data_IF_057159533034
#
_entry.id   IF_057159533034
#
_cell.length_a   1.000
_cell.length_b   1.000
_cell.length_c   1.000
_cell.angle_alpha   90.00
_cell.angle_beta   90.00
_cell.angle_gamma   90.00
#
_symmetry.space_group_name_H-M   'P 1'
#
loop_
_entity.id
_entity.type
_entity.pdbx_description
1 polymer ?
#
# COMPACT_ATOMS: atom_id res chain seq x y z
N UNK A 1 4.33 -6.19 0.72
CA UNK A 1 3.81 -6.31 1.86
C UNK A 1 3.26 -5.69 2.81
N UNK A 2 3.16 -4.18 2.11
CA UNK A 2 1.92 -3.54 2.78
C UNK A 2 0.07 -3.23 2.47
N UNK A 3 0.07 -4.68 1.72
CA UNK A 3 -1.38 -4.89 1.05
C UNK A 3 -2.05 -5.16 2.19
N UNK A 4 -1.88 -5.74 3.57
CA UNK A 4 -2.36 -6.51 4.77
C UNK A 4 -2.67 -5.15 5.53
N UNK A 5 -1.59 -4.00 5.57
CA UNK A 5 -1.94 -2.80 6.31
C UNK A 5 -2.89 -1.68 5.64
N UNK A 6 -2.62 -1.83 4.21
CA UNK A 6 -3.46 -1.20 3.82
C UNK A 6 -4.96 -1.52 3.51
N UNK A 7 -5.03 -2.77 3.48
CA UNK A 7 -6.57 -3.09 3.76
C UNK A 7 -7.01 -2.79 5.28
N UNK A 8 -6.38 -3.04 6.04
CA UNK A 8 -6.37 -2.56 7.58
C UNK A 8 -7.06 -1.20 8.03
N UNK A 9 -6.29 -0.41 7.39
CA UNK A 9 -6.40 0.90 7.18
C UNK A 9 -8.08 1.27 6.98
N UNK A 10 -8.26 0.97 5.98
CA UNK A 10 -9.75 0.55 5.17
C UNK A 10 -10.63 0.33 6.56
N UNK A 11 -10.35 -0.89 7.27
CA UNK A 11 -11.21 -2.10 7.84
C UNK A 11 -11.21 -0.82 9.36
N UNK A 12 -10.46 -0.65 9.52
CA UNK A 12 -10.06 0.94 11.00
C UNK A 12 -10.84 1.75 10.39
N UNK A 13 -11.10 2.48 9.70
CA UNK A 13 -11.27 3.51 9.47
C UNK A 13 -12.86 3.49 9.04
N UNK A 14 -13.26 2.24 8.83
CA UNK A 14 -14.84 1.51 8.12
C UNK A 14 -15.25 2.86 6.70
N UNK A 15 -14.23 3.00 6.02
CA UNK A 15 -14.37 3.96 5.10
C UNK A 15 -13.26 3.66 3.28
N UNK A 16 -13.54 3.73 2.20
CA UNK A 16 -12.78 3.97 1.56
C UNK A 16 -12.01 5.32 1.07
N UNK A 17 -10.32 4.64 1.40
CA UNK A 17 -9.56 6.55 0.82
C UNK A 17 -9.07 6.66 -0.74
N UNK A 18 -9.08 8.09 -0.92
CA UNK A 18 -9.38 9.08 -2.23
C UNK A 18 -7.80 8.86 -2.75
N UNK A 19 -6.66 8.89 -2.24
CA UNK A 19 -5.30 9.05 -2.37
C UNK A 19 -4.57 8.47 -1.73
N UNK A 20 -3.29 8.34 -2.28
CA UNK A 20 -2.12 7.95 -1.71
C UNK A 20 -0.65 8.72 -1.23
N UNK A 21 0.02 8.65 -0.75
CA UNK A 21 1.40 9.03 -1.32
C UNK A 21 2.04 8.15 -0.15
N UNK A 22 3.17 7.54 -1.60
CA UNK A 22 3.65 6.84 -0.99
C UNK A 22 5.53 6.81 -0.90
N UNK A 23 6.62 6.55 -0.27
CA UNK A 23 8.03 6.71 -0.41
C UNK A 23 8.63 5.46 0.07
N UNK A 24 9.48 5.05 -0.64
CA UNK A 24 10.49 3.85 -0.16
C UNK A 24 12.06 3.77 -0.27
N UNK A 25 12.73 3.20 0.12
CA UNK A 25 13.89 3.14 0.22
C UNK A 25 14.38 1.38 0.68
N UNK A 26 16.01 1.37 0.23
CA UNK A 26 16.75 0.23 0.51
C UNK A 26 17.80 0.35 1.11
N UNK A 27 17.67 -0.21 2.51
CA UNK A 27 18.70 0.31 3.27
C UNK A 27 19.50 -1.19 4.04
N UNK A 28 18.82 -2.31 3.98
CA UNK A 28 18.97 -3.45 4.69
C UNK A 28 20.23 -4.54 3.91
N UNK A 29 19.40 -4.98 3.32
CA UNK A 29 19.98 -5.80 1.51
C UNK A 29 19.60 -5.29 0.36
N UNK A 30 21.11 -4.74 0.42
CA UNK A 30 20.75 -4.56 -0.95
C UNK A 30 21.34 -5.13 -2.42
N UNK A 31 21.09 -6.42 -2.37
CA UNK A 31 20.64 -6.98 -3.58
C UNK A 31 19.49 -7.13 -3.79
N UNK A 32 18.28 -6.82 -2.92
CA UNK A 32 16.91 -6.15 -3.32
C UNK A 32 16.96 -5.26 -4.75
N UNK A 33 18.22 -4.25 -4.19
CA UNK A 33 18.04 -3.29 -5.52
C UNK A 33 17.58 -3.17 -6.82
N UNK A 34 17.89 -4.60 -7.13
CA UNK A 34 18.30 -4.85 -8.49
C UNK A 34 16.64 -5.69 -9.30
N UNK A 35 15.50 -5.69 -7.99
CA UNK A 35 13.50 -6.03 -8.30
C UNK A 35 13.42 -4.93 -8.99
N UNK A 36 12.23 -4.92 -9.74
CA UNK A 36 11.47 -3.60 -9.99
C UNK A 36 10.11 -2.85 -9.29
N UNK A 37 10.00 -1.96 -9.11
CA UNK A 37 8.99 -1.33 -8.39
C UNK A 37 9.56 -1.71 -6.72
N UNK A 38 8.49 -1.62 -6.24
CA UNK A 38 8.12 -1.41 -4.69
C UNK A 38 8.80 -2.82 -4.24
N UNK A 39 9.36 -3.69 -4.88
CA UNK A 39 9.57 -5.08 -4.51
C UNK A 39 11.58 -4.65 -4.07
N UNK A 40 12.05 -3.41 -4.75
CA UNK A 40 13.21 -2.89 -4.41
C UNK A 40 13.30 -2.57 -3.23
N UNK A 41 12.26 -2.05 -2.24
CA UNK A 41 12.24 -1.70 -0.88
C UNK A 41 12.15 -2.83 0.04
N UNK A 42 12.65 -2.30 1.31
CA UNK A 42 12.70 -3.12 2.40
C UNK A 42 11.74 -2.33 2.92
N UNK A 43 12.10 -0.58 2.55
CA UNK A 43 11.37 0.01 3.97
C UNK A 43 10.88 1.07 3.14
N UNK A 44 9.46 1.66 3.62
CA UNK A 44 8.48 1.54 2.93
C UNK A 44 7.59 2.46 4.17
N UNK A 45 7.32 3.84 3.17
CA UNK A 45 6.11 4.62 3.60
C UNK A 45 4.65 4.83 3.00
N UNK A 46 3.15 4.83 3.73
CA UNK A 46 2.28 5.59 3.11
C UNK A 46 1.53 6.18 3.71
N UNK A 47 0.90 7.64 3.27
CA UNK A 47 -0.14 8.36 3.88
C UNK A 47 -1.26 8.49 3.31
N UNK A 48 -2.15 7.72 3.15
CA UNK A 48 -3.82 7.85 2.93
C UNK A 48 -4.79 8.63 3.63
N UNK A 49 -5.69 9.45 2.26
CA UNK A 49 -6.36 10.56 2.44
C UNK A 49 -7.70 10.09 2.44
N UNK A 50 -9.22 9.98 3.45
CA UNK A 50 -10.00 9.35 3.27
C UNK A 50 -11.12 10.88 2.73
N UNK A 51 -12.17 10.91 2.06
CA UNK A 51 -13.32 11.19 1.93
C UNK A 51 -13.91 12.93 3.26
N UNK A 52 -14.21 12.22 4.40
CA UNK A 52 -14.26 12.71 5.40
C UNK A 52 -12.86 13.53 6.20
N UNK A 53 -11.87 13.44 5.99
CA UNK A 53 -10.54 14.43 6.22
C UNK A 53 -9.70 13.12 7.20
N UNK A 54 -10.05 12.10 7.40
CA UNK A 54 -9.20 11.17 7.85
C UNK A 54 -8.20 10.93 7.55
N UNK A 55 -6.76 10.97 7.87
CA UNK A 55 -5.71 10.71 7.53
C UNK A 55 -5.38 9.14 8.29
N UNK A 56 -4.81 8.31 7.30
CA UNK A 56 -3.69 7.11 7.82
C UNK A 56 -2.49 7.32 7.34
N UNK A 57 -1.81 6.57 8.15
CA UNK A 57 -0.21 6.15 7.86
C UNK A 57 0.01 4.94 8.24
N UNK A 58 1.07 3.95 7.24
CA UNK A 58 1.87 3.10 7.43
C UNK A 58 3.26 2.85 6.82
N UNK A 59 3.73 2.76 8.03
CA UNK A 59 5.04 2.23 7.81
C UNK A 59 5.16 0.54 7.97
N UNK A 60 6.00 -0.03 7.15
CA UNK A 60 6.53 -1.38 6.90
C UNK A 60 7.87 -1.49 6.58
N UNK A 61 8.46 -2.75 6.87
CA UNK A 61 10.01 -2.99 7.34
C UNK A 61 10.24 -4.50 7.36
N UNK A 62 10.98 -4.54 5.95
CA UNK A 62 11.17 -6.31 5.91
C UNK A 62 11.91 -7.29 6.90
N UNK A 63 12.87 -6.39 7.86
CA UNK A 63 13.53 -6.53 8.53
C UNK A 63 13.09 -5.98 10.05
N UNK A 64 12.92 -6.32 11.48
CA UNK A 64 12.54 -5.58 12.46
C UNK A 64 13.99 -6.77 13.37
N UNK A 65 14.61 -6.45 14.31
CA UNK A 65 15.38 -6.86 15.12
C UNK A 65 14.94 -7.68 15.96
N UNK A 66 14.04 -7.50 16.89
CA UNK A 66 13.40 -8.01 17.68
C UNK A 66 12.12 -8.59 17.37
N UNK A 67 12.00 -9.42 15.99
CA UNK A 67 10.66 -9.73 15.95
C UNK A 67 9.42 -9.39 14.84
N UNK A 68 8.47 -9.78 15.28
CA UNK A 68 7.33 -9.28 14.19
C UNK A 68 7.02 -7.45 15.24
N UNK A 69 6.70 -6.52 14.14
CA UNK A 69 6.79 -5.43 14.49
C UNK A 69 5.02 -4.87 14.19
N UNK A 70 4.12 -5.56 14.84
CA UNK A 70 2.93 -5.22 14.01
C UNK A 70 1.55 -4.25 14.64
N UNK A 71 1.81 -3.34 14.87
CA UNK A 71 0.83 -2.41 15.96
C UNK A 71 -0.05 -1.38 15.02
N UNK A 72 -1.27 -1.43 15.81
CA UNK A 72 -1.94 -0.20 14.88
C UNK A 72 -2.97 0.52 16.18
N UNK A 73 -3.60 2.26 15.72
CA UNK A 73 -3.84 3.09 16.45
C UNK A 73 -4.82 3.75 15.87
N UNK A 74 -5.44 4.39 16.22
CA UNK A 74 -6.69 5.09 16.06
C UNK A 74 -7.02 6.23 16.63
N UNK A 75 -7.02 7.48 16.57
CA UNK A 75 -7.39 8.43 17.58
C UNK A 75 -8.29 9.05 16.92
N UNK A 76 -9.46 9.07 17.70
CA UNK A 76 -10.48 9.76 17.79
C UNK A 76 -11.04 11.03 18.83
N UNK A 77 -11.94 11.84 18.21
CA UNK A 77 -12.39 12.55 18.82
C UNK A 77 -13.07 12.62 20.58
N UNK A 78 -12.85 11.91 21.23
CA UNK A 78 -13.39 11.36 22.48
C UNK A 78 -11.97 10.26 23.12
N UNK A 79 -11.38 10.24 22.32
CA UNK A 79 -10.04 9.22 22.88
C UNK A 79 -9.32 8.51 21.56
N UNK A 80 -8.18 7.71 22.24
CA UNK A 80 -7.67 6.59 21.18
C UNK A 80 -7.58 5.32 21.85
N UNK A 81 -7.81 4.71 20.61
CA UNK A 81 -7.22 2.87 20.93
C UNK A 81 -6.13 2.53 20.57
N UNK A 82 -4.99 1.68 20.84
CA UNK A 82 -4.08 1.23 20.23
C UNK A 82 -3.99 -0.33 20.49
N UNK A 83 -3.12 -1.34 19.44
CA UNK A 83 -2.48 -2.78 19.89
C UNK A 83 -1.51 -2.72 19.54
N UNK A 84 -0.94 -3.40 20.63
CA UNK A 84 0.72 -3.51 20.59
C UNK A 84 0.90 -4.88 20.39
N UNK A 85 2.33 -5.20 20.24
CA UNK A 85 2.94 -6.69 20.10
C UNK A 85 2.51 -7.60 21.16
N UNK A 86 2.24 -8.75 20.52
CA UNK A 86 2.22 -10.08 21.31
C UNK A 86 3.33 -10.56 21.48
N UNK A 87 3.43 -11.70 22.26
CA UNK A 87 4.60 -12.00 23.18
C UNK A 87 4.13 -13.11 23.60
N UNK A 88 5.28 -14.24 24.02
CA UNK A 88 4.96 -15.86 23.91
C UNK A 88 4.80 -16.10 25.21
N UNK A 89 4.57 -14.75 26.57
CA UNK A 89 4.00 -14.90 28.07
C UNK A 89 4.23 -13.64 28.44
N UNK A 90 3.51 -13.49 29.65
CA UNK A 90 3.37 -12.00 30.45
C UNK A 90 4.75 -11.83 31.08
N UNK A 91 5.89 -12.64 31.33
CA UNK A 91 7.14 -12.41 32.44
C UNK A 91 7.60 -11.04 32.28
N UNK A 92 7.91 -10.36 32.89
CA UNK A 92 9.29 -9.43 32.79
C UNK A 92 10.05 -9.69 33.36
N UNK A 93 11.38 -9.06 33.36
CA UNK A 93 12.48 -8.65 34.22
C UNK A 93 12.56 -7.24 34.39
N UNK A 94 13.26 -7.64 35.87
CA UNK A 94 13.51 -6.18 36.59
C UNK A 94 14.82 -6.17 37.31
N UNK A 95 15.70 -6.02 36.48
CA UNK A 95 17.25 -5.91 37.03
C UNK A 95 17.49 -4.10 37.08
N UNK A 96 18.46 -3.92 37.81
CA UNK A 96 19.27 -2.60 37.96
C UNK A 96 19.52 -1.62 36.40
N UNK A 97 19.95 -2.45 35.56
CA UNK A 97 19.85 -1.94 33.87
C UNK A 97 18.75 -2.25 33.07
N UNK A 98 17.62 -3.38 33.61
CA UNK A 98 16.79 -3.68 32.63
C UNK A 98 15.19 -4.03 33.44
N UNK A 99 14.08 -3.09 32.65
CA UNK A 99 12.93 -3.51 32.23
C UNK A 99 12.15 -3.66 31.27
N UNK A 100 11.58 -4.99 31.20
CA UNK A 100 11.10 -4.83 30.03
C UNK A 100 10.47 -6.58 30.11
N UNK A 101 9.86 -6.64 28.90
CA UNK A 101 9.51 -7.96 28.56
C UNK A 101 10.59 -9.32 28.72
N UNK A 102 10.37 -10.56 29.13
CA UNK A 102 11.15 -11.35 28.92
C UNK A 102 11.78 -12.23 28.27
N UNK A 103 10.73 -11.88 27.35
CA UNK A 103 10.56 -12.52 25.60
C UNK A 103 10.93 -11.10 24.70
N UNK A 104 11.32 -11.94 23.31
CA UNK A 104 10.51 -10.92 22.25
C UNK A 104 9.47 -11.04 21.81
N UNK A 105 8.64 -10.28 20.73
CA UNK A 105 7.50 -10.43 20.48
C UNK A 105 8.20 -11.84 19.48
N UNK A 106 6.87 -12.47 19.14
CA UNK A 106 6.94 -13.65 18.13
C UNK A 106 7.63 -13.42 16.82
N UNK A 107 8.19 -14.63 16.39
CA UNK A 107 9.34 -14.12 14.81
C UNK A 107 8.84 -14.88 14.06
N UNK A 108 7.69 -15.87 14.04
CA UNK A 108 7.48 -16.88 13.18
C UNK A 108 5.53 -16.44 12.85
N UNK A 109 4.92 -16.25 11.73
CA UNK A 109 3.91 -16.00 11.43
C UNK A 109 3.21 -17.07 11.66
N UNK A 110 3.31 -18.14 11.76
CA UNK A 110 2.35 -19.30 12.02
C UNK A 110 2.16 -19.14 13.61
N UNK A 111 2.79 -18.60 14.33
CA UNK A 111 3.02 -18.69 15.77
C UNK A 111 2.04 -17.17 16.24
N UNK A 112 2.36 -16.40 15.11
CA UNK A 112 2.24 -15.29 15.92
C UNK A 112 0.49 -14.74 15.18
N UNK A 113 0.18 -15.61 14.27
CA UNK A 113 -1.66 -15.73 13.46
C UNK A 113 -2.26 -17.36 13.54
N UNK A 114 -1.57 -18.14 14.47
CA UNK A 114 -2.65 -19.11 14.25
C UNK A 114 -4.27 -19.02 15.00
N UNK A 115 -4.45 -18.21 16.02
CA UNK A 115 -5.54 -17.76 15.72
C UNK A 115 -6.40 -16.77 15.13
N UNK A 116 -5.60 -15.98 14.44
CA UNK A 116 -6.18 -15.50 13.42
C UNK A 116 -7.08 -16.07 12.17
N UNK A 117 -5.78 -17.27 11.83
CA UNK A 117 -6.03 -18.54 10.92
C UNK A 117 -6.91 -19.34 10.87
N UNK A 118 -7.38 -19.81 12.53
CA UNK A 118 -8.18 -20.59 13.11
C UNK A 118 -9.80 -19.62 13.12
N UNK A 119 -9.53 -18.55 13.37
CA UNK A 119 -11.07 -17.75 13.19
C UNK A 119 -11.20 -17.46 11.91
N UNK A 120 -10.86 -17.28 11.45
CA UNK A 120 -10.51 -17.25 9.51
C UNK A 120 -11.05 -18.32 8.79
N UNK A 121 -10.68 -19.64 9.19
CA UNK A 121 -11.02 -20.71 8.69
C UNK A 121 -12.44 -21.18 9.22
N UNK A 122 -13.05 -20.63 10.37
CA UNK A 122 -14.49 -20.87 10.71
C UNK A 122 -15.14 -19.94 10.05
N UNK A 123 -14.87 -18.64 10.54
CA UNK A 123 -15.99 -17.86 10.06
C UNK A 123 -15.84 -18.27 8.48
N UNK A 124 -15.05 -18.51 6.97
CA UNK A 124 -15.73 -19.03 6.27
C UNK A 124 -16.34 -20.63 6.28
N UNK A 125 -15.96 -21.07 7.12
CA UNK A 125 -16.79 -22.65 7.55
C UNK A 125 -18.39 -22.40 7.65
N UNK A 126 -18.79 -21.16 8.54
CA UNK A 126 -19.47 -20.42 9.32
C UNK A 126 -20.80 -20.04 7.83
N UNK A 127 -20.24 -19.32 7.09
CA UNK A 127 -20.45 -18.44 6.24
C UNK A 127 -21.19 -19.86 5.24
N UNK A 128 -20.58 -20.06 4.46
CA UNK A 128 -20.91 -21.63 3.56
C UNK A 128 -21.99 -22.35 4.45
N UNK A 129 -22.01 -23.10 5.76
CA UNK A 129 -23.20 -24.03 6.17
C UNK A 129 -24.10 -23.13 6.32
N UNK A 130 -24.46 -21.68 6.78
CA UNK A 130 -25.48 -20.63 7.21
C UNK A 130 -25.76 -20.13 5.92
N UNK A 131 -25.18 -20.14 4.79
CA UNK A 131 -25.46 -18.86 3.40
C UNK A 131 -25.58 -17.65 4.10
N UNK A 132 -24.65 -17.36 4.34
CA UNK A 132 -24.14 -15.49 5.31
C UNK A 132 -22.93 -15.32 4.43
N UNK A 133 -23.08 -13.87 4.32
CA UNK A 133 -21.72 -12.89 3.89
C UNK A 133 -20.79 -13.47 4.37
N UNK A 134 -19.23 -13.53 3.46
CA UNK A 134 -18.03 -13.82 4.03
C UNK A 134 -17.91 -12.40 4.85
N UNK A 135 -16.99 -12.54 6.08
CA UNK A 135 -16.46 -10.73 6.86
C UNK A 135 -15.08 -10.52 6.12
N UNK A 136 -14.96 -10.99 5.19
CA UNK A 136 -13.86 -10.88 4.15
C UNK A 136 -14.01 -10.62 2.74
N UNK A 137 -14.27 -9.89 1.75
CA UNK A 137 -14.80 -10.20 0.58
C UNK A 137 -14.12 -10.00 -0.73
N UNK A 138 -14.50 -10.32 -1.49
CA UNK A 138 -13.47 -10.40 -3.19
C UNK A 138 -13.01 -9.02 -3.46
N UNK A 139 -14.00 -8.24 -3.40
CA UNK A 139 -13.90 -6.38 -3.53
C UNK A 139 -13.02 -6.13 -2.76
N UNK A 140 -13.09 -6.43 -1.27
CA UNK A 140 -11.68 -5.82 -0.28
C UNK A 140 -10.45 -6.37 -0.53
N UNK A 141 -10.34 -7.86 -1.27
CA UNK A 141 -8.99 -7.94 -2.01
C UNK A 141 -8.90 -7.17 -3.24
N UNK A 142 -9.81 -6.65 -3.95
CA UNK A 142 -9.79 -6.20 -4.88
C UNK A 142 -9.35 -4.68 -4.75
N UNK A 143 -9.84 -3.71 -4.09
CA UNK A 143 -9.57 -2.75 -3.11
C UNK A 143 -8.23 -2.41 -2.46
N UNK A 144 -7.68 -3.34 -1.69
CA UNK A 144 -5.98 -3.37 -1.71
C UNK A 144 -4.82 -3.77 -2.49
N UNK A 145 -5.28 -4.47 -3.85
CA UNK A 145 -4.19 -4.37 -5.04
C UNK A 145 -4.57 -2.61 -5.64
N UNK A 146 -5.60 -2.62 -5.59
CA UNK A 146 -5.99 -0.98 -6.16
C UNK A 146 -4.70 -0.11 -5.62
N UNK A 147 -5.07 0.08 -4.42
CA UNK A 147 -4.15 0.43 -3.14
C UNK A 147 -2.98 0.37 -3.21
N UNK A 148 -2.66 -0.79 -3.63
CA UNK A 148 -0.97 -1.45 -3.39
C UNK A 148 -0.29 -0.88 -5.04
N UNK A 149 -1.12 -0.79 -5.86
CA UNK A 149 -0.53 -0.53 -7.07
C UNK A 149 -0.20 1.02 -7.28
N UNK A 150 -1.09 1.76 -6.96
CA UNK A 150 -1.26 3.29 -6.51
C UNK A 150 -0.05 3.54 -5.70
N UNK A 151 0.21 2.96 -4.60
CA UNK A 151 1.61 2.89 -3.56
C UNK A 151 2.79 2.77 -4.58
N UNK A 152 2.60 1.76 -5.19
CA UNK A 152 3.96 1.88 -6.32
C UNK A 152 4.43 3.26 -7.30
N UNK A 153 3.09 3.13 -7.88
CA UNK A 153 3.16 4.85 -9.03
C UNK A 153 3.44 5.76 -7.99
N UNK A 154 2.62 6.11 -6.77
CA UNK A 154 3.11 6.84 -6.04
C UNK A 154 4.40 7.44 -5.59
N UNK A 155 5.34 6.00 -5.67
CA UNK A 155 6.32 5.83 -5.07
C UNK A 155 7.39 6.14 -6.40
N UNK A 156 7.39 5.99 -7.64
CA UNK A 156 7.68 6.21 -8.65
C UNK A 156 7.82 7.16 -8.95
N UNK A 157 6.75 8.11 -8.77
CA UNK A 157 6.50 9.12 -9.66
C UNK A 157 6.38 10.42 -8.86
N UNK A 158 6.71 10.52 -7.29
CA UNK A 158 7.21 11.10 -6.49
C UNK A 158 5.85 11.97 -5.92
N UNK A 159 4.65 11.76 -6.11
CA UNK A 159 3.49 12.62 -5.66
C UNK A 159 2.08 11.70 -5.43
N UNK A 160 1.28 11.78 -5.40
CA UNK A 160 -0.22 11.61 -4.68
C UNK A 160 -0.93 11.15 -6.01
N UNK A 161 -0.87 10.37 -5.74
CA UNK A 161 -1.88 9.30 -6.65
C UNK A 161 -2.96 9.18 -6.46
N UNK A 162 -4.34 9.88 -6.80
CA UNK A 162 -5.70 8.96 -6.63
C UNK A 162 -6.02 7.59 -7.11
N UNK A 163 -6.70 7.12 -6.64
CA UNK A 163 -7.00 5.74 -6.67
C UNK A 163 -8.08 5.51 -8.21
N UNK A 164 -8.58 6.34 -7.96
CA UNK A 164 -9.22 6.46 -9.54
C UNK A 164 -8.64 6.80 -10.66
N UNK A 165 -7.37 7.08 -10.53
CA UNK A 165 -6.11 7.05 -11.77
C UNK A 165 -6.22 5.22 -11.59
N UNK A 166 -5.64 4.31 -11.24
CA UNK A 166 -5.54 2.75 -11.22
C UNK A 166 -6.63 2.22 -11.85
N UNK A 167 -8.30 2.29 -11.03
CA UNK A 167 -9.44 1.86 -11.41
C UNK A 167 -9.80 1.82 -12.76
N UNK A 168 -8.67 2.91 -14.31
CA UNK A 168 -8.99 2.82 -15.31
C UNK A 168 -8.44 1.85 -15.80
N UNK A 169 -9.26 0.67 -15.74
CA UNK A 169 -9.11 -0.80 -16.49
C UNK A 169 -10.17 -1.21 -17.18
N UNK A 170 -9.52 -1.01 -18.69
CA UNK A 170 -10.26 -1.91 -19.71
C UNK A 170 -10.51 -2.97 -20.54
N UNK A 171 -12.20 -3.67 -20.16
CA UNK A 171 -12.79 -4.68 -20.18
C UNK A 171 -12.69 -4.84 -21.41
N UNK A 172 -11.61 -6.32 -21.75
CA UNK A 172 -11.67 -6.80 -23.10
C UNK A 172 -12.38 -7.74 -23.24
N UNK A 173 -13.70 -8.10 -23.98
CA UNK A 173 -14.47 -9.00 -24.20
C UNK A 173 -13.92 -9.96 -25.24
N UNK A 174 -12.81 -9.92 -25.83
CA UNK A 174 -12.36 -10.34 -27.03
C UNK A 174 -10.55 -9.86 -26.71
N UNK A 175 -9.50 -10.72 -27.48
CA UNK A 175 -8.16 -10.25 -27.59
C UNK A 175 -7.94 -8.84 -28.27
N UNK A 176 -9.19 -8.62 -28.90
CA UNK A 176 -9.13 -7.42 -30.22
C UNK A 176 -10.17 -6.15 -29.27
N UNK A 177 -10.54 -6.36 -28.51
CA UNK A 177 -11.84 -5.72 -28.46
C UNK A 177 -12.14 -5.47 -26.72
N UNK A 178 -11.67 -3.73 -26.18
CA UNK A 178 -11.30 -3.20 -24.96
C UNK A 178 -12.27 -1.94 -24.75
N UNK A 179 -12.85 -2.26 -24.05
CA UNK A 179 -14.02 -0.89 -23.51
C UNK A 179 -13.56 -0.58 -22.26
N UNK A 180 -13.61 0.80 -21.98
CA UNK A 180 -13.25 1.36 -20.82
C UNK A 180 -14.40 0.91 -19.72
N UNK A 181 -14.23 0.39 -18.48
CA UNK A 181 -15.39 0.24 -17.52
C UNK A 181 -15.79 1.54 -16.75
N UNK A 182 -15.90 2.40 -16.88
CA UNK A 182 -16.33 3.67 -16.03
C UNK A 182 -17.15 3.49 -15.26
N UNK A 183 -18.44 2.20 -15.08
CA UNK A 183 -19.46 2.11 -14.33
C UNK A 183 -20.00 0.58 -14.16
N UNK A 184 -18.50 0.03 -13.68
CA UNK A 184 -18.74 -1.20 -12.68
C UNK A 184 -19.21 -1.04 -11.22
N UNK A 185 -20.61 -1.14 -10.81
CA UNK A 185 -20.98 -1.58 -9.07
C UNK A 185 -19.96 -1.75 -8.42
N UNK A 186 -18.89 -2.44 -8.98
CA UNK A 186 -17.81 -3.56 -8.03
C UNK A 186 -16.58 -2.28 -7.47
N UNK A 187 -16.69 -1.72 -7.52
CA UNK A 187 -15.37 -0.58 -6.84
C UNK A 187 -16.84 0.39 -6.38
N UNK A 188 -16.27 0.81 -4.99
CA UNK A 188 -16.94 1.93 -4.05
C UNK A 188 -16.45 3.61 -4.93
N UNK A 189 -17.44 4.33 -4.32
CA UNK A 189 -17.39 5.84 -4.89
C UNK A 189 -16.42 6.15 -5.54
N UNK A 190 -15.35 6.31 -4.51
CA UNK A 190 -14.24 6.74 -4.13
C UNK A 190 -12.92 5.89 -5.31
N UNK A 191 -13.40 5.20 -5.57
CA UNK A 191 -12.62 4.07 -6.69
C UNK A 191 -13.05 4.07 -8.07
N UNK A 192 -14.34 4.57 -8.22
CA UNK A 192 -14.68 5.06 -9.39
C UNK A 192 -14.29 5.92 -10.53
N UNK A 193 -13.87 5.85 -11.88
CA UNK A 193 -13.86 6.26 -13.06
C UNK A 193 -13.75 7.61 -12.65
N UNK A 194 -13.40 8.80 -13.71
CA UNK A 194 -13.68 9.56 -13.91
C UNK A 194 -14.78 9.68 -14.79
N UNK A 195 -16.27 10.01 -15.12
CA UNK A 195 -17.32 9.58 -15.71
C UNK A 195 -16.40 10.69 -17.33
N UNK A 196 -15.82 11.39 -17.23
CA UNK A 196 -15.24 11.99 -19.06
C UNK A 196 -14.09 11.51 -19.25
N UNK A 197 -14.23 10.71 -20.53
CA UNK A 197 -13.11 9.56 -21.24
C UNK A 197 -11.90 11.35 -21.16
N UNK A 198 -12.09 12.50 -21.53
CA UNK A 198 -11.09 13.22 -21.90
C UNK A 198 -10.14 13.65 -20.51
N UNK A 199 -10.63 13.30 -18.95
CA UNK A 199 -9.44 13.29 -17.99
C UNK A 199 -9.14 11.90 -17.86
N UNK A 200 -9.15 11.07 -18.57
CA UNK A 200 -7.85 10.11 -18.91
C UNK A 200 -7.43 9.72 -20.12
N UNK A 201 -7.12 10.84 -20.94
CA UNK A 201 -6.21 10.97 -22.19
C UNK A 201 -4.95 11.34 -21.45
N UNK A 202 -3.92 10.39 -21.02
CA UNK A 202 -2.43 10.93 -21.14
C UNK A 202 -2.20 11.03 -22.37
N UNK A 203 -1.26 12.19 -22.51
CA UNK A 203 -0.67 13.00 -23.86
C UNK A 203 0.37 11.68 -24.58
N UNK A 204 -0.69 12.19 -26.11
CA UNK A 204 -0.68 10.86 -27.21
C UNK A 204 1.21 10.92 -26.57
N UNK A 205 1.10 9.15 -27.09
CA UNK A 205 2.71 8.85 -26.81
C UNK A 205 3.41 9.18 -27.58
N UNK A 206 3.17 9.81 -28.50
CA UNK A 206 4.07 10.47 -29.67
C UNK A 206 4.45 11.48 -29.43
N UNK A 207 3.75 12.66 -28.95
CA UNK A 207 3.83 13.73 -28.04
C UNK A 207 5.08 13.28 -27.07
N UNK A 208 4.69 12.18 -26.43
CA UNK A 208 5.62 12.35 -25.06
C UNK A 208 6.94 12.15 -25.53
N UNK A 209 7.36 11.13 -26.68
CA UNK A 209 8.49 11.02 -27.30
C UNK A 209 9.01 12.50 -27.91
N UNK A 210 8.20 13.62 -28.40
CA UNK A 210 8.74 14.74 -29.05
C UNK A 210 9.17 15.27 -27.74
N UNK A 211 8.07 15.69 -26.52
CA UNK A 211 8.81 16.36 -25.55
C UNK A 211 10.22 15.66 -25.18
N UNK A 212 10.53 14.67 -25.19
CA UNK A 212 11.85 13.59 -24.90
C UNK A 212 13.47 14.01 -25.85
N UNK A 213 12.90 14.61 -27.47
CA UNK A 213 13.76 14.83 -28.14
C UNK A 213 14.22 16.55 -27.61
N UNK A 214 12.99 17.11 -27.32
CA UNK A 214 13.75 18.38 -26.35
C UNK A 214 14.79 18.28 -25.24
N UNK A 215 14.29 17.37 -24.68
CA UNK A 215 15.03 17.51 -22.92
C UNK A 215 16.49 16.77 -23.37
N UNK A 216 16.65 16.65 -25.00
CA UNK A 216 18.51 15.98 -25.34
C UNK A 216 19.02 17.05 -25.18
N UNK A 217 18.63 18.10 -25.10
CA UNK A 217 19.79 19.25 -24.61
C UNK A 217 20.41 19.30 -23.19
N UNK A 218 20.00 18.43 -22.49
CA UNK A 218 20.81 18.25 -21.15
C UNK A 218 22.52 18.19 -21.57
N UNK A 219 22.66 17.01 -22.27
CA UNK A 219 23.75 16.32 -22.49
C UNK A 219 24.65 16.52 -22.75
N UNK A 220 23.86 18.22 -23.64
CA UNK A 220 25.37 19.09 -24.24
C UNK A 220 25.57 20.42 -23.45
N UNK A 221 24.48 20.77 -22.35
CA UNK A 221 25.57 21.48 -21.28
C UNK A 221 26.12 20.95 -20.91
N UNK A 222 26.44 19.94 -19.76
CA UNK A 222 27.26 19.15 -18.82
C UNK A 222 28.77 19.03 -19.91
N UNK A 223 28.87 18.70 -21.08
CA UNK A 223 29.88 19.03 -22.19
C UNK A 223 30.31 20.56 -21.97
N UNK A 224 29.73 21.00 -22.11
CA UNK A 224 30.24 22.99 -21.99
C UNK A 224 30.50 23.41 -20.57
N UNK A 225 30.40 22.93 -19.11
CA UNK A 225 30.34 23.26 -18.17
C UNK A 225 31.97 22.42 -17.92
N UNK A 226 32.27 21.41 -18.17
CA UNK A 226 33.22 20.37 -17.61
C UNK A 226 34.83 21.17 -19.02
N UNK A 227 34.53 22.24 -19.93
CA UNK A 227 35.46 22.65 -20.85
C UNK A 227 36.19 24.04 -20.33
N UNK A 228 35.35 25.00 -19.67
CA UNK A 228 35.75 26.16 -19.19
C UNK A 228 36.24 26.66 -17.23
N UNK A 229 36.98 25.37 -17.04
CA UNK A 229 37.96 25.38 -16.28
C UNK A 229 39.41 25.22 -16.77
N UNK A 230 40.26 25.88 -17.31
CA UNK A 230 41.61 25.50 -17.02
C UNK A 230 42.01 25.70 -15.13
#
# INVERSE_FOLDING_TARGET
MAVHDLDMTRFLVGEDPIDILSVGSCHIDKSIEVLDGSEAFDTAACILRYPNGVQAMVDVCRQSSYGYDQRAEVLGTKGMIATDNVYPNTARLYKTDFTGNADMPYDFFLQRYNEAYVTETIAFCESLVNDTPVPCTGEDGLVALVMSIAADMSAAENRWVKFSEVVNSVYCSTPTECELVAQSDVFPEGFRPASDATELLVPDVDAQKEGKEARSGWKTRVAKFLRKNK
#
